data_IF_812747569363
#
_entry.id   IF_812747569363
#
_cell.length_a   1.000
_cell.length_b   1.000
_cell.length_c   1.000
_cell.angle_alpha   90.00
_cell.angle_beta   90.00
_cell.angle_gamma   90.00
#
_symmetry.space_group_name_H-M   'P 1'
#
loop_
_entity.id
_entity.type
_entity.pdbx_description
1 polymer ?
#
# COMPACT_ATOMS: atom_id res chain seq x y z
N UNK A 1 -7.08 -20.70 4.35
CA UNK A 1 -6.16 -19.92 5.15
C UNK A 1 -6.13 -19.13 3.89
N UNK A 2 -5.89 -17.69 4.71
CA UNK A 2 -5.97 -16.35 3.95
C UNK A 2 -4.47 -15.98 3.70
N UNK A 3 -3.98 -15.70 2.83
CA UNK A 3 -2.53 -14.99 2.25
C UNK A 3 -3.03 -13.04 2.47
N UNK A 4 -2.69 -12.60 2.93
CA UNK A 4 -2.66 -11.12 3.22
C UNK A 4 -1.99 -10.26 1.91
N UNK A 5 -2.49 -9.34 1.37
CA UNK A 5 -2.00 -8.72 0.32
C UNK A 5 -2.65 -7.33 0.96
N UNK A 6 -1.14 -6.37 0.30
CA UNK A 6 -1.08 -5.04 0.64
C UNK A 6 -0.85 -4.83 -0.45
N UNK A 7 -2.22 -3.28 -0.54
CA UNK A 7 -1.86 -2.69 -1.61
C UNK A 7 -1.17 -1.59 -2.08
N UNK A 8 -0.74 -1.09 -2.39
CA UNK A 8 0.19 0.00 -2.16
C UNK A 8 0.67 1.16 -3.36
N UNK A 9 0.94 2.55 -3.29
CA UNK A 9 1.05 3.13 -4.70
C UNK A 9 2.61 4.30 -4.53
N UNK A 10 2.86 4.04 -5.87
CA UNK A 10 4.18 4.46 -5.99
C UNK A 10 3.73 6.53 -5.90
N UNK A 11 4.74 7.06 -5.00
CA UNK A 11 4.70 8.34 -4.72
C UNK A 11 5.18 9.03 -5.85
N UNK A 12 5.75 8.10 -6.67
CA UNK A 12 6.40 9.33 -7.50
C UNK A 12 5.78 8.98 -8.85
N UNK A 13 5.27 7.99 -9.60
CA UNK A 13 4.60 7.90 -10.67
C UNK A 13 3.32 7.47 -10.34
N UNK A 14 2.54 7.01 -9.36
CA UNK A 14 1.52 7.02 -9.39
C UNK A 14 1.59 5.56 -9.24
N UNK A 15 2.12 4.48 -9.64
CA UNK A 15 1.60 2.97 -9.84
C UNK A 15 1.36 2.39 -8.88
N UNK A 16 0.10 1.40 -9.23
CA UNK A 16 -0.32 0.45 -7.72
C UNK A 16 0.92 -0.47 -7.79
N UNK A 17 1.34 -0.90 -6.47
CA UNK A 17 1.71 -1.93 -6.07
C UNK A 17 1.47 -2.85 -5.20
N UNK A 18 1.20 -3.85 -5.83
CA UNK A 18 0.39 -5.26 -4.98
C UNK A 18 1.22 -6.61 -4.46
N UNK A 19 1.63 -6.55 -2.79
CA UNK A 19 2.17 -7.53 -2.63
C UNK A 19 1.23 -8.46 -1.80
N UNK A 20 1.54 -10.08 -1.79
CA UNK A 20 1.43 -10.69 -1.00
C UNK A 20 2.29 -11.28 0.28
N UNK A 21 1.69 -11.35 1.03
CA UNK A 21 2.54 -11.50 2.34
C UNK A 21 2.36 -12.95 2.56
N UNK A 22 3.67 -14.00 2.57
CA UNK A 22 3.87 -14.66 3.29
C UNK A 22 2.92 -14.80 5.40
N UNK A 23 3.12 -15.73 5.80
CA UNK A 23 2.36 -16.13 7.19
C UNK A 23 4.02 -15.10 8.20
N UNK A 24 3.48 -14.09 8.81
CA UNK A 24 4.41 -13.25 10.05
C UNK A 24 5.62 -12.97 9.10
N UNK A 25 5.22 -12.46 7.63
CA UNK A 25 5.96 -11.51 7.04
C UNK A 25 5.08 -10.19 7.33
N UNK A 26 6.52 -9.01 8.18
CA UNK A 26 5.80 -7.65 7.89
C UNK A 26 6.47 -6.72 7.12
N UNK A 27 6.17 -6.68 5.91
CA UNK A 27 6.65 -5.11 4.90
C UNK A 27 6.45 -4.01 5.22
N UNK A 28 7.45 -3.28 6.02
CA UNK A 28 6.98 -1.61 5.50
C UNK A 28 7.49 -1.00 4.53
N UNK A 29 6.60 0.38 4.59
CA UNK A 29 6.77 0.87 3.05
C UNK A 29 8.41 1.60 3.08
N UNK A 30 9.44 1.53 3.65
CA UNK A 30 10.54 2.05 3.13
C UNK A 30 10.90 0.38 2.21
N UNK A 31 10.59 -0.95 2.61
CA UNK A 31 11.20 -1.95 2.18
C UNK A 31 10.63 -2.46 0.61
N UNK A 32 9.93 -1.52 -0.27
CA UNK A 32 9.51 -1.91 -1.44
C UNK A 32 9.43 -0.77 -2.16
N UNK A 33 10.34 -1.38 -3.28
CA UNK A 33 10.66 -0.50 -4.72
C UNK A 33 9.68 -0.24 -5.60
N UNK A 34 9.22 0.43 -6.10
CA UNK A 34 8.90 0.51 -7.62
C UNK A 34 9.42 0.08 -8.65
N UNK A 35 8.91 -1.04 -9.11
CA UNK A 35 9.32 -1.98 -10.67
C UNK A 35 9.57 -0.82 -11.75
N UNK A 36 9.03 0.26 -11.70
CA UNK A 36 8.55 1.49 -12.78
C UNK A 36 9.76 2.90 -12.68
N UNK A 37 9.75 2.96 -11.16
CA UNK A 37 10.84 4.20 -11.17
C UNK A 37 12.29 3.93 -10.73
N UNK A 38 12.40 2.12 -10.04
CA UNK A 38 13.74 2.04 -9.44
C UNK A 38 14.15 3.08 -7.79
N UNK A 39 13.25 3.15 -7.46
CA UNK A 39 13.13 4.03 -6.22
C UNK A 39 12.73 3.78 -5.14
N UNK A 40 12.79 4.00 -3.99
CA UNK A 40 11.55 3.57 -2.51
C UNK A 40 10.84 4.04 -2.13
N UNK A 41 9.71 3.55 -2.49
CA UNK A 41 8.21 3.75 -2.41
C UNK A 41 7.57 4.47 -0.92
N UNK A 42 7.50 5.68 -0.72
CA UNK A 42 6.78 6.26 0.35
C UNK A 42 5.26 6.20 0.22
N UNK A 43 4.65 5.35 0.92
CA UNK A 43 2.88 4.91 1.09
C UNK A 43 2.37 5.55 1.03
N UNK A 44 1.17 6.01 0.12
CA UNK A 44 -0.46 6.33 1.22
C UNK A 44 -1.00 4.41 1.38
N UNK A 45 -1.56 3.84 2.19
CA UNK A 45 -2.08 3.15 2.30
C UNK A 45 -3.30 3.57 1.90
N UNK A 46 -3.73 3.02 0.69
CA UNK A 46 -5.14 2.84 0.59
C UNK A 46 -6.33 2.77 1.60
N UNK A 47 -6.38 3.75 1.75
CA UNK A 47 -7.76 3.86 2.91
C UNK A 47 -9.06 3.16 2.43
N UNK A 48 -9.41 2.06 3.33
CA UNK A 48 -10.41 1.35 2.74
C UNK A 48 -11.23 2.90 2.81
N UNK A 49 -12.23 2.75 1.91
CA UNK A 49 -13.42 3.82 1.88
C UNK A 49 -13.55 4.46 3.24
N UNK A 50 -13.65 5.48 3.18
CA UNK A 50 -13.88 5.67 4.73
C UNK A 50 -15.54 6.20 4.25
N UNK A 51 -16.24 5.52 5.02
CA UNK A 51 -17.40 5.89 5.35
C UNK A 51 -17.87 7.54 4.44
N UNK A 52 -18.33 8.06 3.44
CA UNK A 52 -18.78 9.31 3.78
C UNK A 52 -19.08 9.87 5.06
N UNK A 53 -19.83 9.63 5.82
CA UNK A 53 -20.83 9.72 6.92
C UNK A 53 -19.35 10.27 8.03
N UNK A 54 -18.67 11.53 7.40
CA UNK A 54 -18.44 12.64 8.05
C UNK A 54 -19.51 13.42 9.00
N UNK A 55 -19.95 13.08 9.96
CA UNK A 55 -20.96 14.27 10.83
C UNK A 55 -20.16 15.28 10.80
N UNK A 56 -20.34 16.56 10.27
CA UNK A 56 -19.49 17.77 10.48
C UNK A 56 -20.08 18.60 11.12
N UNK A 57 -21.42 18.53 12.43
CA UNK A 57 -21.54 19.41 13.58
C UNK A 57 -20.53 19.86 14.36
#
# INVERSE_FOLDING_TARGET
MQSETLEYVCSSCGNPIIIALGRGESIGPRMITCNICNIHTILYKKKYPIPDTVDAR
#
